data_IF_671953724953
#
_entry.id   IF_671953724953
#
_cell.length_a   1.000
_cell.length_b   1.000
_cell.length_c   1.000
_cell.angle_alpha   90.00
_cell.angle_beta   90.00
_cell.angle_gamma   90.00
#
_symmetry.space_group_name_H-M   'P 1'
#
loop_
_entity.id
_entity.type
_entity.pdbx_description
1 polymer ?
#
# COMPACT_ATOMS: atom_id res chain seq x y z
N UNK A 1 -13.09 10.05 -37.18
CA UNK A 1 -12.39 10.73 -38.42
C UNK A 1 -10.78 10.97 -37.41
N UNK A 2 -10.00 10.87 -37.77
CA UNK A 2 -8.96 10.57 -39.13
C UNK A 2 -7.48 10.56 -39.06
N UNK A 3 -6.66 9.57 -39.91
CA UNK A 3 -5.34 10.00 -39.38
C UNK A 3 -4.18 9.97 -38.86
N UNK A 4 -3.84 8.74 -38.31
CA UNK A 4 -2.18 8.89 -38.09
C UNK A 4 -1.52 9.90 -36.79
N UNK A 5 -2.83 10.43 -36.66
CA UNK A 5 -1.85 11.69 -35.59
C UNK A 5 -1.25 11.15 -34.64
N UNK A 6 0.06 11.31 -33.76
CA UNK A 6 -0.14 10.87 -31.93
C UNK A 6 -0.43 11.61 -31.45
N UNK A 7 -1.46 11.21 -30.49
CA UNK A 7 -2.42 11.74 -29.73
C UNK A 7 -1.57 11.06 -28.55
N UNK A 8 -1.01 12.65 -27.63
CA UNK A 8 -0.70 12.92 -26.85
C UNK A 8 -1.58 12.27 -25.37
N UNK A 9 -1.58 11.34 -24.51
CA UNK A 9 -2.41 10.97 -23.16
C UNK A 9 -1.21 11.71 -22.35
N UNK A 10 -2.44 13.20 -21.99
CA UNK A 10 -2.01 14.00 -20.78
C UNK A 10 -2.64 13.54 -19.23
N UNK A 11 -3.90 13.21 -19.34
CA UNK A 11 -4.98 12.01 -18.23
C UNK A 11 -3.60 11.39 -17.35
N UNK A 12 -4.08 11.37 -15.94
CA UNK A 12 -3.73 10.08 -15.74
C UNK A 12 -3.76 8.73 -15.59
N UNK A 13 -3.57 7.59 -15.67
CA UNK A 13 -3.50 6.14 -15.71
C UNK A 13 -4.02 6.17 -14.69
N UNK A 14 -5.19 4.35 -14.43
CA UNK A 14 -5.74 4.09 -14.01
C UNK A 14 -4.82 2.74 -13.43
N UNK A 15 -3.89 2.92 -13.89
CA UNK A 15 -2.73 1.82 -13.24
C UNK A 15 -2.55 1.55 -11.83
N UNK A 16 -2.37 0.90 -11.21
CA UNK A 16 -1.58 0.40 -9.98
C UNK A 16 -0.79 0.88 -9.36
N UNK A 17 -0.31 1.45 -8.20
CA UNK A 17 1.20 2.25 -8.27
C UNK A 17 1.65 1.10 -7.33
N UNK A 18 3.21 0.79 -7.59
CA UNK A 18 4.34 -0.04 -6.53
C UNK A 18 4.39 0.43 -5.18
N UNK A 19 3.98 0.08 -4.25
CA UNK A 19 3.92 0.05 -2.73
C UNK A 19 5.42 -1.08 -2.22
N UNK A 20 6.28 0.24 -1.49
CA UNK A 20 7.33 -0.49 -1.11
C UNK A 20 7.42 0.03 -0.16
N UNK A 21 8.42 -0.90 0.88
CA UNK A 21 8.82 -0.61 2.59
C UNK A 21 9.99 -0.89 2.14
N UNK A 22 10.67 0.17 2.71
CA UNK A 22 12.04 0.25 2.77
C UNK A 22 12.48 0.33 4.62
N UNK A 23 13.48 -0.73 4.70
CA UNK A 23 13.61 -1.02 6.35
C UNK A 23 15.05 -2.40 6.28
N UNK A 24 16.17 -1.36 6.58
CA UNK A 24 17.34 -1.69 6.39
C UNK A 24 17.57 -2.53 7.52
N UNK A 25 16.74 -2.99 8.38
CA UNK A 25 17.30 -3.35 9.76
C UNK A 25 16.12 -4.46 9.92
N UNK A 26 15.14 -4.75 8.81
CA UNK A 26 14.08 -5.67 8.80
C UNK A 26 14.56 -7.25 9.84
N UNK A 27 13.85 -7.59 10.82
CA UNK A 27 14.19 -8.80 11.32
C UNK A 27 13.15 -9.78 11.24
N UNK A 28 12.21 -9.77 10.25
CA UNK A 28 11.21 -10.27 10.32
C UNK A 28 9.98 -9.65 10.92
N UNK A 29 9.71 -8.99 11.59
CA UNK A 29 8.63 -8.08 12.56
C UNK A 29 7.04 -7.89 12.20
N UNK A 30 7.01 -7.89 10.64
CA UNK A 30 5.91 -7.97 9.73
C UNK A 30 5.83 -8.95 8.80
N UNK A 31 4.81 -9.20 7.88
CA UNK A 31 4.98 -9.62 6.27
C UNK A 31 3.27 -8.89 5.84
N UNK A 32 3.66 -9.03 4.51
CA UNK A 32 2.38 -8.61 3.74
C UNK A 32 1.39 -9.55 4.26
N UNK A 33 0.02 -8.38 4.71
CA UNK A 33 -1.38 -8.81 4.58
C UNK A 33 -1.63 -9.38 3.62
N UNK A 34 -3.13 -10.98 4.30
CA UNK A 34 -3.02 -11.31 2.83
C UNK A 34 -4.63 -10.50 2.79
N UNK A 35 -5.09 -9.35 1.92
CA UNK A 35 -6.11 -8.32 1.82
C UNK A 35 -6.34 -8.66 0.59
N UNK A 36 -7.89 -8.70 0.23
CA UNK A 36 -8.93 -8.62 -1.40
C UNK A 36 -8.10 -7.50 -1.68
N UNK A 37 -8.84 -6.25 -1.56
CA UNK A 37 -8.43 -5.11 -2.00
C UNK A 37 -7.39 -3.87 -1.09
N UNK A 38 -6.60 -3.65 -1.83
CA UNK A 38 -5.07 -3.01 -1.74
C UNK A 38 -5.49 -1.62 -2.07
N UNK A 39 -5.52 -0.10 -1.65
CA UNK A 39 -5.99 1.17 -2.08
C UNK A 39 -4.92 1.98 -0.97
N UNK A 40 -4.91 3.39 -1.87
CA UNK A 40 -4.04 4.43 -0.58
C UNK A 40 -4.80 4.48 0.40
N UNK A 41 -6.03 4.15 0.91
CA UNK A 41 -6.20 4.02 2.17
C UNK A 41 -5.56 3.58 3.24
N UNK A 42 -5.41 2.24 3.19
CA UNK A 42 -4.68 1.25 3.83
C UNK A 42 -3.17 1.72 4.19
N UNK A 43 -3.05 2.45 3.51
CA UNK A 43 -1.10 3.12 4.21
C UNK A 43 -1.21 3.56 5.35
N UNK A 44 -2.36 4.57 5.61
CA UNK A 44 -2.81 5.05 7.24
C UNK A 44 -2.93 4.04 8.31
N UNK A 45 -3.04 3.01 8.24
CA UNK A 45 -3.16 1.63 8.86
C UNK A 45 -2.11 1.20 8.55
N UNK A 46 -1.33 1.16 8.11
CA UNK A 46 0.28 0.41 7.85
C UNK A 46 0.84 1.65 8.64
N UNK A 47 0.85 2.40 8.04
CA UNK A 47 2.12 3.23 9.04
C UNK A 47 1.81 3.47 10.77
N UNK A 48 0.79 3.35 11.05
CA UNK A 48 0.25 2.84 12.38
C UNK A 48 1.06 1.79 12.95
N UNK A 49 0.69 0.87 12.38
CA UNK A 49 1.61 -0.41 12.57
C UNK A 49 2.80 -0.63 12.66
N UNK A 50 3.42 0.06 11.89
CA UNK A 50 5.34 0.26 11.86
C UNK A 50 5.56 1.11 12.94
N UNK A 51 4.86 2.27 13.15
CA UNK A 51 4.93 2.69 14.54
C UNK A 51 4.86 2.16 15.68
N UNK A 52 4.73 1.19 15.62
CA UNK A 52 4.16 0.41 17.27
C UNK A 52 2.25 0.92 17.49
N UNK A 53 1.44 1.53 17.08
CA UNK A 53 0.21 1.74 17.20
C UNK A 53 -0.75 1.30 16.33
N UNK A 54 -1.87 1.06 17.57
CA UNK A 54 -3.04 0.31 16.76
C UNK A 54 -3.76 0.91 15.66
N UNK A 55 -4.14 0.30 14.72
CA UNK A 55 -5.10 1.20 13.60
C UNK A 55 -6.59 1.57 14.75
N UNK A 56 -7.30 2.81 14.40
CA UNK A 56 -8.75 2.66 14.73
C UNK A 56 -9.15 1.99 13.92
N UNK A 57 -10.36 1.22 14.18
CA UNK A 57 -11.39 0.88 13.95
C UNK A 57 -12.29 1.00 12.77
N UNK A 58 -12.67 2.50 12.29
CA UNK A 58 -12.42 2.78 11.20
C UNK A 58 -12.05 3.44 9.84
N UNK A 59 -10.77 2.71 10.02
CA UNK A 59 -9.19 2.61 9.41
C UNK A 59 -9.43 1.19 8.66
N UNK A 60 -9.26 1.40 7.00
CA UNK A 60 -9.03 -0.31 6.20
C UNK A 60 -7.86 -0.67 6.63
N UNK A 61 -7.85 -1.89 6.72
CA UNK A 61 -6.85 -2.63 7.19
C UNK A 61 -5.45 -2.52 6.99
N UNK A 62 -4.25 -2.42 7.67
CA UNK A 62 -2.73 -2.48 7.03
C UNK A 62 -2.46 -3.41 6.17
N UNK A 63 -1.74 -3.18 5.02
CA UNK A 63 -1.08 -3.48 4.30
C UNK A 63 0.05 -4.72 4.96
N UNK A 64 0.24 -4.65 5.90
CA UNK A 64 1.27 -5.49 6.43
C UNK A 64 0.25 -6.43 7.89
N UNK A 65 0.95 -7.35 8.17
CA UNK A 65 0.45 -7.81 9.66
C UNK A 65 1.72 -8.41 10.13
N UNK A 66 1.69 -7.73 11.83
CA UNK A 66 2.75 -7.34 13.19
C UNK A 66 3.27 -8.85 13.33
N UNK A 67 4.13 -9.45 13.30
CA UNK A 67 4.63 -10.82 14.12
C UNK A 67 5.06 -10.91 15.70
N UNK A 68 3.69 -11.38 16.21
CA UNK A 68 4.18 -11.19 17.61
C UNK A 68 5.04 -12.32 17.70
N UNK A 69 6.13 -12.27 18.32
CA UNK A 69 7.21 -13.17 18.59
C UNK A 69 6.61 -13.46 20.30
N UNK A 70 6.60 -14.95 20.32
CA UNK A 70 6.19 -15.37 21.97
C UNK A 70 7.54 -15.35 23.05
#
# INVERSE_FOLDING_TARGET
DKKGAKSVKTAHTLNPVPFIIYDPLYQGEYHIAHIKEKGLSNIAATLLNLLGYEKPDDYDPSLIEIVFKS
#
